data_IF_571143222378
#
_entry.id   IF_571143222378
#
_cell.length_a   1.000
_cell.length_b   1.000
_cell.length_c   1.000
_cell.angle_alpha   90.00
_cell.angle_beta   90.00
_cell.angle_gamma   90.00
#
_symmetry.space_group_name_H-M   'P 1'
#
loop_
_entity.id
_entity.type
_entity.pdbx_description
1 polymer ?
#
# COMPACT_ATOMS: atom_id res chain seq x y z
N UNK A 1 -1.66 -12.20 5.18
CA UNK A 1 -2.64 -13.69 5.31
C UNK A 1 -1.61 -14.87 4.89
N UNK A 2 -1.85 -15.69 4.96
CA UNK A 2 -0.88 -17.14 5.13
C UNK A 2 0.12 -16.93 3.35
N UNK A 3 -1.01 -16.63 2.38
CA UNK A 3 -0.60 -17.00 0.86
C UNK A 3 -0.45 -15.61 0.27
N UNK A 4 -0.90 -14.32 0.93
CA UNK A 4 -0.75 -13.17 0.13
C UNK A 4 -0.10 -11.86 1.53
N UNK A 5 0.05 -10.74 0.84
CA UNK A 5 0.18 -9.62 1.44
C UNK A 5 -0.82 -8.39 1.15
N UNK A 6 -1.71 -7.56 1.52
CA UNK A 6 -2.30 -6.77 1.04
C UNK A 6 -1.40 -5.30 1.70
N UNK A 7 -1.09 -4.35 0.25
CA UNK A 7 -0.43 -3.39 1.15
C UNK A 7 -1.33 -1.80 0.34
N UNK A 8 -1.43 -0.84 1.25
CA UNK A 8 -1.87 0.39 1.33
C UNK A 8 -0.48 1.47 1.59
N UNK A 9 -0.21 1.79 -0.05
CA UNK A 9 1.24 2.18 0.15
C UNK A 9 1.22 3.59 -0.75
N UNK A 10 1.95 5.17 -0.60
CA UNK A 10 1.63 6.32 -1.34
C UNK A 10 2.51 5.58 -2.54
N UNK A 11 2.62 6.28 -3.45
CA UNK A 11 3.64 6.60 -4.31
C UNK A 11 4.68 6.87 -3.84
N UNK A 12 5.69 6.00 -4.17
CA UNK A 12 7.21 6.78 -3.49
C UNK A 12 7.75 7.42 -4.52
N UNK A 13 8.52 8.36 -3.91
CA UNK A 13 8.90 10.33 -4.29
C UNK A 13 10.10 9.97 -5.18
N UNK A 14 11.06 8.58 -4.42
CA UNK A 14 12.07 8.30 -5.81
C UNK A 14 12.20 7.62 -6.43
N UNK A 15 11.10 6.67 -7.38
CA UNK A 15 11.14 6.02 -8.06
C UNK A 15 9.53 5.29 -7.80
N UNK A 16 9.79 4.29 -9.20
CA UNK A 16 8.37 3.36 -9.65
C UNK A 16 7.87 2.17 -8.20
N UNK A 17 6.20 2.53 -8.22
CA UNK A 17 5.93 1.49 -7.27
C UNK A 17 6.68 -0.16 -7.65
N UNK A 18 6.65 -0.27 -8.85
CA UNK A 18 6.52 -1.49 -9.48
C UNK A 18 8.36 -2.16 -8.76
N UNK A 19 9.24 -0.84 -9.09
CA UNK A 19 10.61 -1.22 -8.46
C UNK A 19 10.88 -1.09 -6.84
N UNK A 20 10.03 -0.46 -6.10
CA UNK A 20 10.11 -0.42 -4.88
C UNK A 20 9.20 -1.65 -4.49
N UNK A 21 8.25 -2.27 -4.88
CA UNK A 21 7.35 -3.92 -5.10
C UNK A 21 8.72 -4.40 -5.20
N UNK A 22 9.43 -5.21 -6.47
CA UNK A 22 10.21 -5.34 -6.68
C UNK A 22 11.20 -6.02 -5.50
N UNK A 23 11.68 -4.74 -4.81
CA UNK A 23 12.59 -4.47 -3.76
C UNK A 23 12.53 -5.12 -2.57
N UNK A 24 10.83 -4.81 -2.65
CA UNK A 24 10.44 -5.50 -1.03
C UNK A 24 10.59 -7.74 -1.17
N UNK A 25 9.96 -7.86 -2.19
CA UNK A 25 10.02 -8.77 -2.82
C UNK A 25 11.15 -9.60 -3.08
N UNK A 26 12.13 -9.08 -3.13
CA UNK A 26 13.30 -9.62 -3.59
C UNK A 26 14.55 -9.96 -2.09
N UNK A 27 14.11 -8.60 -1.43
CA UNK A 27 14.42 -8.74 0.34
C UNK A 27 13.99 -9.63 1.00
N UNK A 28 12.89 -9.85 1.12
CA UNK A 28 11.67 -11.23 1.74
C UNK A 28 12.55 -12.23 1.46
N UNK A 29 13.02 -13.04 -0.34
CA UNK A 29 13.01 -13.76 -0.58
C UNK A 29 14.33 -14.22 -0.19
N UNK A 30 15.87 -13.28 0.02
CA UNK A 30 17.01 -13.50 0.04
C UNK A 30 16.81 -13.46 1.86
N UNK A 31 15.87 -13.25 2.63
CA UNK A 31 16.03 -13.54 4.02
C UNK A 31 15.44 -14.56 4.24
N UNK A 32 14.44 -15.21 3.34
CA UNK A 32 14.01 -16.86 3.72
C UNK A 32 14.93 -17.27 2.62
N UNK A 33 16.31 -17.21 2.68
CA UNK A 33 16.94 -18.01 1.54
C UNK A 33 16.30 -18.99 0.74
N UNK A 34 14.90 -18.68 -0.23
CA UNK A 34 14.39 -19.43 -1.03
C UNK A 34 15.52 -19.32 -2.29
N UNK A 35 15.33 -20.69 -2.72
CA UNK A 35 15.80 -21.23 -4.00
C UNK A 35 15.04 -20.09 -5.48
N UNK A 36 16.08 -19.96 -6.42
CA UNK A 36 15.23 -19.55 -7.53
C UNK A 36 14.35 -20.76 -8.49
N UNK A 37 14.38 -21.84 -8.00
CA UNK A 37 13.34 -22.80 -8.33
C UNK A 37 12.28 -22.67 -8.37
N UNK A 38 11.78 -22.03 -6.96
CA UNK A 38 10.96 -22.40 -6.41
C UNK A 38 9.79 -20.75 -6.56
N UNK A 39 9.21 -20.35 -7.37
CA UNK A 39 8.25 -19.18 -7.16
C UNK A 39 7.54 -19.31 -5.95
N UNK A 40 8.66 -18.56 -4.86
CA UNK A 40 7.71 -17.79 -3.82
C UNK A 40 6.87 -17.13 -3.87
N UNK A 41 7.17 -15.71 -5.12
CA UNK A 41 5.66 -14.75 -5.41
C UNK A 41 5.36 -14.83 -6.77
N UNK A 42 3.98 -14.25 -7.11
CA UNK A 42 3.60 -14.67 -7.86
C UNK A 42 4.73 -13.18 -9.17
N UNK A 43 4.51 -13.85 -10.41
CA UNK A 43 4.81 -12.77 -10.91
C UNK A 43 4.60 -11.36 -11.15
N UNK A 44 2.97 -11.74 -10.88
CA UNK A 44 2.51 -10.14 -10.95
C UNK A 44 1.47 -9.70 -9.46
N UNK A 45 1.68 -8.78 -9.38
CA UNK A 45 0.63 -8.85 -8.00
C UNK A 45 -0.54 -7.83 -8.90
N UNK A 46 -1.94 -8.01 -8.50
CA UNK A 46 -3.07 -6.70 -8.40
C UNK A 46 -2.69 -5.15 -7.98
N UNK A 47 -2.96 -4.26 -8.68
CA UNK A 47 -2.86 -3.12 -8.13
C UNK A 47 -4.17 -2.42 -8.34
N UNK A 48 -4.62 -1.47 -7.25
CA UNK A 48 -5.47 -0.61 -7.27
C UNK A 48 -5.65 0.85 -7.07
N UNK A 49 -5.66 1.38 -7.82
CA UNK A 49 -5.03 3.19 -7.59
C UNK A 49 -6.41 3.85 -6.52
N UNK A 50 -6.13 4.27 -5.25
CA UNK A 50 -7.06 4.68 -4.38
C UNK A 50 -7.67 6.30 -4.35
N UNK A 51 -8.14 6.35 -4.89
CA UNK A 51 -8.96 8.18 -5.02
C UNK A 51 -9.55 8.21 -3.82
N UNK A 52 -9.37 9.40 -3.07
CA UNK A 52 -10.08 9.88 -2.27
C UNK A 52 -10.29 9.37 -0.96
N UNK A 53 -10.57 9.74 0.08
CA UNK A 53 -10.49 9.55 1.24
C UNK A 53 -11.58 8.20 1.81
N UNK A 54 -12.94 8.51 0.87
CA UNK A 54 -13.73 7.43 1.07
C UNK A 54 -13.51 5.79 0.97
N UNK A 55 -12.45 5.62 -0.40
CA UNK A 55 -12.32 4.61 -1.46
C UNK A 55 -11.20 4.36 -0.23
N UNK A 56 -9.99 5.31 0.46
CA UNK A 56 -9.10 4.84 1.25
C UNK A 56 -9.57 4.41 2.23
N UNK A 57 -10.59 4.47 3.24
CA UNK A 57 -11.43 3.96 4.41
C UNK A 57 -12.18 2.76 3.85
N UNK A 58 -12.42 2.68 2.86
CA UNK A 58 -13.62 1.48 2.53
C UNK A 58 -12.25 0.36 2.01
N UNK A 59 -11.03 0.27 1.67
CA UNK A 59 -9.94 -0.56 1.38
C UNK A 59 -9.35 -0.88 2.79
N UNK A 60 -8.99 0.31 3.33
CA UNK A 60 -8.54 0.13 4.99
C UNK A 60 -9.52 -0.81 5.51
N UNK A 61 -10.77 -0.99 5.83
CA UNK A 61 -11.67 -1.50 6.01
C UNK A 61 -11.85 -3.14 5.50
N UNK A 62 -11.45 -3.07 4.22
CA UNK A 62 -11.19 -4.60 3.81
C UNK A 62 -10.05 -5.09 3.95
N UNK A 63 -8.76 -4.28 4.21
CA UNK A 63 -7.67 -4.72 4.70
C UNK A 63 -7.50 -5.80 5.95
N UNK A 64 -7.92 -4.62 6.63
CA UNK A 64 -8.33 -5.57 8.56
C UNK A 64 -9.42 -5.89 8.47
N UNK A 65 -10.33 -6.74 7.63
CA UNK A 65 -11.14 -7.75 7.94
C UNK A 65 -11.38 -9.15 7.42
N UNK A 66 -10.07 -8.64 6.13
CA UNK A 66 -9.93 -10.21 5.75
C UNK A 66 -9.23 -11.27 6.30
N UNK A 67 -8.87 -11.44 7.66
CA UNK A 67 -8.16 -12.33 8.09
C UNK A 67 -9.47 -12.79 8.75
N UNK A 68 -10.68 -11.85 9.39
CA UNK A 68 -12.26 -12.62 9.85
C UNK A 68 -12.83 -13.32 8.75
N UNK A 69 -12.85 -12.83 7.44
CA UNK A 69 -13.43 -13.10 6.62
C UNK A 69 -12.91 -14.30 6.24
N UNK A 70 -11.85 -14.68 6.16
CA UNK A 70 -11.14 -15.76 6.05
C UNK A 70 -10.93 -16.90 7.33
N UNK A 71 -12.02 -16.90 8.24
CA UNK A 71 -11.94 -17.44 9.01
C UNK A 71 -10.40 -17.91 10.52
N UNK A 72 -9.32 -16.67 9.88
CA UNK A 72 -7.98 -17.35 10.71
C UNK A 72 -8.07 -16.15 12.15
N UNK A 73 -9.06 -15.43 12.36
CA UNK A 73 -9.30 -14.91 13.63
C UNK A 73 -10.92 -14.85 13.44
N UNK A 74 -11.46 -14.78 15.25
CA UNK A 74 -12.20 -14.02 15.42
C UNK A 74 -12.43 -12.62 15.10
N UNK A 75 -11.61 -11.60 15.49
CA UNK A 75 -11.58 -10.55 15.20
C UNK A 75 -10.20 -9.61 14.54
N UNK A 76 -10.52 -8.78 14.15
CA UNK A 76 -9.21 -8.03 13.25
C UNK A 76 -8.04 -7.64 14.11
N UNK A 77 -8.31 -7.48 15.65
CA UNK A 77 -7.52 -7.19 16.43
C UNK A 77 -6.69 -7.93 16.79
N UNK A 78 -6.64 -9.43 17.03
CA UNK A 78 -6.06 -10.97 16.58
C UNK A 78 -5.34 -11.31 15.75
N UNK A 79 -5.44 -10.15 14.67
CA UNK A 79 -4.57 -10.77 13.70
C UNK A 79 -2.92 -9.88 13.92
N UNK A 80 -2.45 -10.25 14.56
CA UNK A 80 -0.73 -9.66 14.88
C UNK A 80 -0.37 -8.90 14.05
N UNK A 81 -0.38 -8.85 12.03
CA UNK A 81 0.48 -9.02 11.25
C UNK A 81 -0.40 -7.71 10.32
N UNK A 82 -1.62 -6.98 11.19
CA UNK A 82 -2.38 -5.98 10.99
C UNK A 82 -1.59 -4.78 11.47
N UNK A 83 -2.14 -3.91 10.47
CA UNK A 83 -2.44 -2.37 11.29
C UNK A 83 -3.19 -2.32 11.90
N UNK A 84 -4.37 -2.97 11.68
CA UNK A 84 -5.70 -2.90 13.03
C UNK A 84 -5.19 -1.98 13.97
N UNK A 85 -4.84 -2.51 15.12
CA UNK A 85 -4.86 -2.17 16.47
C UNK A 85 -3.87 -0.51 16.42
N UNK A 86 -3.26 -0.41 15.20
CA UNK A 86 -2.56 1.12 15.15
C UNK A 86 -3.21 2.16 14.96
N UNK A 87 -4.42 1.68 14.22
CA UNK A 87 -5.49 2.62 13.71
C UNK A 87 -6.71 2.58 15.09
N UNK A 88 -7.00 1.77 15.53
CA UNK A 88 -7.73 1.16 16.94
C UNK A 88 -7.04 2.10 18.46
N UNK A 89 -5.79 1.96 18.51
CA UNK A 89 -5.30 2.36 20.02
C UNK A 89 -3.97 3.33 19.40
N UNK A 90 -3.35 3.33 18.58
CA UNK A 90 -1.88 3.99 17.96
C UNK A 90 -0.71 3.56 18.10
N UNK A 91 -0.93 2.27 18.85
CA UNK A 91 0.50 1.02 19.40
C UNK A 91 1.02 1.17 17.77
N UNK A 92 2.84 1.31 18.30
CA UNK A 92 3.45 1.03 17.54
C UNK A 92 3.53 -0.46 17.01
N UNK A 93 3.52 -0.60 15.63
CA UNK A 93 4.06 -1.61 14.80
C UNK A 93 5.15 -1.75 14.02
N UNK A 94 5.59 -3.11 13.56
CA UNK A 94 6.81 -3.42 12.93
C UNK A 94 7.20 -2.30 11.96
N UNK A 95 6.03 -1.84 11.15
CA UNK A 95 6.07 -0.83 10.16
C UNK A 95 5.34 0.63 10.83
N UNK A 96 5.82 1.74 10.43
CA UNK A 96 5.50 2.87 10.56
C UNK A 96 4.60 3.01 9.69
N UNK A 97 3.54 3.28 10.31
CA UNK A 97 2.05 3.73 9.43
C UNK A 97 1.84 4.94 9.19
N UNK A 98 2.04 5.71 8.02
CA UNK A 98 1.36 7.04 8.31
C UNK A 98 -0.19 7.68 8.75
N UNK A 99 -0.12 7.60 9.64
CA UNK A 99 -1.53 7.82 10.59
C UNK A 99 -1.90 9.66 11.16
N UNK A 100 -2.44 10.08 11.74
CA UNK A 100 -2.74 11.04 12.60
C UNK A 100 -2.09 10.81 14.14
N UNK A 101 -1.80 9.52 14.18
CA UNK A 101 -1.19 9.31 15.51
C UNK A 101 0.77 9.22 15.34
N UNK A 102 0.79 8.85 14.00
CA UNK A 102 2.58 8.94 13.85
C UNK A 102 2.57 10.63 13.58
N UNK A 103 1.75 11.67 12.38
CA UNK A 103 1.76 12.55 12.68
C UNK A 103 1.88 13.50 14.15
N UNK A 104 0.91 13.33 15.06
CA UNK A 104 1.15 13.69 16.09
C UNK A 104 2.27 13.25 17.49
N UNK A 105 2.97 12.06 17.49
CA UNK A 105 4.16 11.52 17.74
C UNK A 105 5.64 12.47 17.11
N UNK A 106 5.35 12.45 15.83
CA UNK A 106 6.32 13.44 15.54
C UNK A 106 6.14 14.86 15.67
N UNK A 107 5.25 15.19 16.41
CA UNK A 107 4.72 16.71 16.57
C UNK A 107 5.69 16.75 17.98
N UNK A 108 5.04 15.80 18.88
CA UNK A 108 5.54 16.04 20.26
C UNK A 108 7.17 15.69 20.24
N UNK A 109 7.94 14.80 19.49
CA UNK A 109 8.80 14.70 19.37
C UNK A 109 9.48 15.72 18.76
N UNK A 110 9.08 16.68 18.34
CA UNK A 110 9.82 17.98 17.64
C UNK A 110 10.75 17.37 15.84
N UNK A 111 9.81 16.44 15.50
CA UNK A 111 9.91 15.81 14.31
C UNK A 111 9.04 16.37 13.55
N UNK A 112 9.14 17.59 12.83
CA UNK A 112 8.17 18.15 11.66
C UNK A 112 8.61 17.45 10.19
N UNK A 113 7.68 17.02 9.72
CA UNK A 113 7.92 16.61 8.35
C UNK A 113 8.17 17.91 7.02
N UNK A 114 9.25 17.44 6.86
CA UNK A 114 9.69 18.63 5.89
C UNK A 114 8.67 18.95 4.50
N UNK A 115 7.00 19.44 5.13
CA UNK A 115 6.50 19.93 3.94
C UNK A 115 6.81 20.69 3.19
N UNK A 116 6.86 19.89 1.87
CA UNK A 116 7.45 19.90 0.39
C UNK A 116 6.08 20.82 -0.26
N UNK A 117 6.09 22.01 0.61
CA UNK A 117 4.76 22.27 -0.89
C UNK A 117 5.01 22.56 -1.99
N UNK A 118 4.00 21.38 -2.85
CA UNK A 118 4.39 21.20 -4.00
C UNK A 118 3.57 23.29 -4.50
N UNK A 119 4.74 23.41 -5.10
CA UNK A 119 4.11 25.05 -5.70
C UNK A 119 3.00 24.39 -6.73
N UNK A 120 2.10 25.25 -6.34
CA UNK A 120 0.83 25.30 -7.10
C UNK A 120 0.89 25.87 -8.56
N UNK A 121 1.82 25.29 -9.02
CA UNK A 121 2.00 25.70 -10.80
C UNK A 121 2.33 23.96 -11.53
N UNK A 122 1.42 23.54 -11.72
CA UNK A 122 1.51 22.47 -12.67
C UNK A 122 -0.08 22.35 -12.99
N UNK A 123 -0.03 22.80 -14.27
CA UNK A 123 -1.55 23.15 -15.16
C UNK A 123 -0.99 21.36 -15.65
N UNK A 124 -2.48 20.93 -15.68
CA UNK A 124 -2.96 19.96 -16.13
C UNK A 124 -2.68 19.89 -17.79
N UNK A 125 -1.94 18.81 -18.22
CA UNK A 125 -1.62 18.64 -19.55
C UNK A 125 -2.83 17.89 -20.14
N UNK A 126 -3.04 18.78 -21.53
CA UNK A 126 -3.89 18.37 -22.01
C UNK A 126 -4.26 17.16 -22.38
N UNK A 127 -5.30 16.33 -22.16
CA UNK A 127 -5.77 14.75 -22.56
C UNK A 127 -5.45 14.61 -23.79
N UNK A 128 -4.40 13.70 -24.44
CA UNK A 128 -4.19 13.54 -26.12
C UNK A 128 -5.53 12.30 -26.24
N UNK A 129 -6.22 12.41 -27.09
CA UNK A 129 -7.12 12.13 -27.88
C UNK A 129 -7.04 10.90 -27.89
N UNK A 130 -7.58 9.79 -27.74
CA UNK A 130 -7.75 8.23 -27.78
C UNK A 130 -8.00 8.27 -29.35
N UNK A 131 -7.47 8.10 -30.24
CA UNK A 131 -7.89 7.33 -31.64
C UNK A 131 -8.85 6.33 -31.52
N UNK A 132 -9.74 6.62 -32.26
CA UNK A 132 -10.98 5.76 -32.52
C UNK A 132 -10.37 4.82 -33.60
N UNK A 133 -10.26 2.91 -33.03
CA UNK A 133 -9.96 2.30 -33.82
C UNK A 133 -11.33 2.10 -34.57
N UNK A 134 -11.55 1.79 -36.24
CA UNK A 134 -12.51 1.40 -36.88
C UNK A 134 -12.72 -0.10 -36.89
N UNK A 135 -13.28 -0.54 -36.35
CA UNK A 135 -13.53 -2.14 -36.98
C UNK A 135 -13.92 -2.46 -38.46
N UNK A 136 -13.10 -2.79 -39.10
CA UNK A 136 -13.50 -2.46 -40.44
C UNK A 136 -14.01 -4.36 -40.64
N UNK A 137 -15.14 -4.77 -41.32
CA UNK A 137 -15.99 -5.88 -41.89
C UNK A 137 -15.64 -6.61 -42.50
N UNK A 138 -14.65 -7.82 -42.92
CA UNK A 138 -14.80 -8.28 -43.87
C UNK A 138 -14.67 -9.86 -43.20
#
# INVERSE_FOLDING_TARGET
>A
MPEHVHLLVSEPERDTLARATQSLKQSVARRLALRAADPFWQARYYDFNVWGEMKFVEKLRYIHRNPVKRGLVAQPEDWPWSSFRHYLTGETSAVEIESQWTARRREQLGIFPTVRTRSAEETPRPSEKLGRATLGSK
#
